data_IF_413590693690
#
_entry.id   IF_413590693690
#
_cell.length_a   1.000
_cell.length_b   1.000
_cell.length_c   1.000
_cell.angle_alpha   90.00
_cell.angle_beta   90.00
_cell.angle_gamma   90.00
#
_symmetry.space_group_name_H-M   'P 1'
#
loop_
_entity.id
_entity.type
_entity.pdbx_description
1 polymer ?
#
# COMPACT_ATOMS: atom_id res chain seq x y z
N UNK A 1 23.69 -6.61 -34.40
CA UNK A 1 22.76 -5.02 -33.79
C UNK A 1 21.78 -5.69 -33.73
N UNK A 2 20.93 -5.40 -32.54
CA UNK A 2 19.96 -5.86 -31.73
C UNK A 2 18.55 -5.48 -32.35
N UNK A 3 17.48 -6.40 -32.63
CA UNK A 3 16.46 -5.75 -33.54
C UNK A 3 15.03 -5.77 -32.23
N UNK A 4 15.23 -4.96 -31.30
CA UNK A 4 14.03 -5.24 -30.34
C UNK A 4 13.21 -3.94 -30.90
N UNK A 5 11.88 -4.24 -30.74
CA UNK A 5 10.75 -3.02 -31.05
C UNK A 5 10.67 -2.27 -29.86
N UNK A 6 10.51 -0.90 -29.84
CA UNK A 6 9.94 -0.02 -28.68
C UNK A 6 9.10 -0.56 -27.80
N UNK A 7 9.40 -0.60 -26.44
CA UNK A 7 7.97 -1.17 -25.93
C UNK A 7 7.34 0.66 -26.21
N UNK A 8 5.92 0.30 -26.25
CA UNK A 8 4.76 1.68 -26.01
C UNK A 8 5.37 2.55 -24.68
N UNK A 9 5.45 3.80 -24.75
CA UNK A 9 5.78 4.66 -23.69
C UNK A 9 4.82 4.31 -22.99
N UNK A 10 5.15 3.72 -21.55
CA UNK A 10 4.24 3.67 -20.27
C UNK A 10 4.04 5.07 -19.61
N UNK A 11 2.76 5.21 -19.74
CA UNK A 11 2.59 6.42 -19.36
C UNK A 11 2.16 6.07 -17.70
N UNK A 12 2.88 7.19 -16.87
CA UNK A 12 2.88 6.83 -15.19
C UNK A 12 1.46 7.07 -15.03
N UNK A 13 1.01 5.84 -14.67
CA UNK A 13 -0.74 5.89 -13.84
C UNK A 13 -0.33 6.65 -12.60
N UNK A 14 -0.68 7.54 -12.44
CA UNK A 14 -0.83 8.34 -10.89
C UNK A 14 -2.09 7.46 -9.85
N UNK A 15 -2.25 6.27 -9.90
CA UNK A 15 -2.98 5.74 -9.13
C UNK A 15 -2.60 6.04 -7.82
N UNK A 16 -4.21 7.03 -7.53
CA UNK A 16 -3.92 6.61 -5.90
C UNK A 16 -4.66 5.33 -5.04
N UNK A 17 -3.66 5.16 -4.07
CA UNK A 17 -3.68 3.58 -3.67
C UNK A 17 -4.09 3.81 -2.51
N UNK A 18 -5.69 3.89 -2.03
CA UNK A 18 -6.08 3.92 -0.70
C UNK A 18 -6.07 2.33 -0.31
N UNK A 19 -5.36 1.88 1.12
CA UNK A 19 -5.52 0.99 1.91
C UNK A 19 -5.70 0.93 3.39
N UNK A 20 -5.89 -0.35 4.15
CA UNK A 20 -6.08 -0.42 5.06
C UNK A 20 -4.90 -1.27 6.11
N UNK A 21 -4.19 -1.42 6.89
CA UNK A 21 -3.62 -1.60 8.40
C UNK A 21 -4.58 -3.15 9.08
N UNK A 22 -4.24 -3.92 9.20
CA UNK A 22 -5.36 -4.99 9.92
C UNK A 22 -4.22 -5.61 10.90
N UNK A 23 -4.38 -5.83 12.43
CA UNK A 23 -3.91 -7.06 13.08
C UNK A 23 -4.71 -8.14 11.98
N UNK A 24 -3.95 -9.05 11.32
CA UNK A 24 -3.93 -10.28 11.17
C UNK A 24 -4.85 -11.41 11.86
N UNK A 25 -4.63 -11.27 13.26
CA UNK A 25 -4.95 -12.33 14.40
C UNK A 25 -6.27 -11.62 15.33
N UNK A 26 -6.68 -10.91 15.33
CA UNK A 26 -7.63 -10.10 15.52
C UNK A 26 -8.46 -9.27 14.65
N UNK A 27 -9.02 -9.36 13.83
CA UNK A 27 -8.74 -8.59 12.53
C UNK A 27 -9.09 -7.11 12.60
N UNK A 28 -8.75 -5.99 13.76
CA UNK A 28 -8.67 -4.81 14.41
C UNK A 28 -7.80 -4.48 13.24
N UNK A 29 -8.28 -3.25 12.93
CA UNK A 29 -7.97 -2.32 12.14
C UNK A 29 -7.11 -0.82 12.89
N UNK A 30 -5.74 -1.03 12.37
CA UNK A 30 -4.98 -0.52 13.11
C UNK A 30 -3.89 0.93 12.25
N UNK A 31 -4.00 0.99 10.83
CA UNK A 31 -4.24 2.35 10.16
C UNK A 31 -4.35 2.21 9.18
N UNK A 32 -5.05 3.12 8.26
CA UNK A 32 -5.27 3.18 7.22
C UNK A 32 -4.71 4.84 6.77
N UNK A 33 -4.73 4.75 5.09
CA UNK A 33 -4.37 5.99 4.33
C UNK A 33 -4.48 5.80 2.75
N UNK A 34 -4.13 6.59 2.14
CA UNK A 34 -3.99 6.41 0.62
C UNK A 34 -3.05 7.25 0.26
N UNK A 35 -2.51 6.72 -0.63
CA UNK A 35 -0.98 7.47 -1.31
C UNK A 35 -0.43 6.76 -2.88
N UNK A 36 0.06 7.73 -3.51
CA UNK A 36 0.93 6.98 -5.05
C UNK A 36 2.52 6.48 -4.84
N UNK A 37 2.36 6.43 -3.87
CA UNK A 37 4.26 6.08 -3.72
C UNK A 37 4.11 4.72 -2.09
N UNK A 38 4.78 3.61 -3.18
CA UNK A 38 4.74 2.67 -2.32
C UNK A 38 5.92 3.08 -0.92
N UNK A 39 6.77 4.15 -1.13
CA UNK A 39 7.39 3.99 -0.01
C UNK A 39 6.82 4.91 1.07
N UNK A 40 5.45 5.43 0.89
CA UNK A 40 4.64 6.19 1.74
C UNK A 40 4.10 4.76 2.48
N UNK A 41 3.52 3.88 1.76
CA UNK A 41 3.03 2.85 2.44
C UNK A 41 4.14 1.74 3.51
N UNK A 42 5.26 1.59 2.88
CA UNK A 42 6.70 1.17 3.47
C UNK A 42 6.56 1.89 4.86
N UNK A 43 6.80 2.80 4.96
CA UNK A 43 6.97 3.87 6.36
C UNK A 43 5.74 3.68 7.14
N UNK A 44 4.43 3.57 6.71
CA UNK A 44 3.54 3.95 7.55
C UNK A 44 2.98 2.17 8.30
N UNK A 45 3.55 1.01 7.03
CA UNK A 45 3.54 -0.51 7.72
C UNK A 45 4.87 -0.23 8.82
N UNK A 46 5.81 0.47 8.56
CA UNK A 46 6.98 -0.04 9.70
C UNK A 46 6.45 1.26 11.26
N UNK A 47 5.61 1.99 10.98
CA UNK A 47 5.45 2.88 12.48
C UNK A 47 4.18 2.16 13.22
N UNK A 48 3.31 1.65 12.14
CA UNK A 48 2.26 0.87 12.58
C UNK A 48 2.61 -0.18 13.58
N UNK A 49 4.26 -0.84 13.05
CA UNK A 49 4.59 -2.18 13.69
C UNK A 49 5.33 -2.04 14.94
N UNK A 50 5.34 -0.54 14.65
CA UNK A 50 6.69 -0.12 16.57
C UNK A 50 5.51 0.51 17.58
N UNK A 51 4.22 0.66 16.82
CA UNK A 51 3.29 0.76 17.57
C UNK A 51 2.13 -0.37 17.97
N UNK A 52 2.30 -1.22 17.22
CA UNK A 52 1.99 -2.77 17.42
C UNK A 52 2.81 -3.83 17.37
N UNK A 53 3.93 -3.69 18.39
CA UNK A 53 4.97 -5.20 18.10
C UNK A 53 4.30 -6.55 18.28
N UNK A 54 3.27 -6.61 18.67
CA UNK A 54 2.95 -8.55 18.59
C UNK A 54 1.81 -7.98 17.88
N UNK A 55 1.20 -7.35 16.73
CA UNK A 55 0.23 -7.95 16.03
C UNK A 55 0.96 -8.15 14.71
N UNK A 56 -0.12 -9.06 13.40
CA UNK A 56 0.40 -9.12 12.26
C UNK A 56 0.04 -8.45 11.08
N UNK A 57 0.65 -7.61 10.76
CA UNK A 57 0.03 -6.39 9.70
C UNK A 57 0.09 -7.49 8.84
N UNK A 58 -1.72 -6.97 7.99
CA UNK A 58 -1.73 -7.59 6.91
C UNK A 58 -2.68 -6.44 6.06
N UNK A 59 -2.03 -5.67 4.91
CA UNK A 59 -2.60 -5.07 4.30
C UNK A 59 -3.56 -5.20 3.48
N UNK A 60 -4.48 -4.26 2.91
CA UNK A 60 -5.85 -4.42 1.57
C UNK A 60 -5.76 -3.17 1.04
N UNK A 61 -5.77 -3.57 -0.21
CA UNK A 61 -6.38 -2.54 -1.01
C UNK A 61 -7.85 -1.79 -1.46
N UNK A 62 -8.20 -1.00 -1.18
CA UNK A 62 -9.78 -0.93 -1.86
C UNK A 62 -10.12 0.26 -2.38
N UNK A 63 -10.96 -0.29 -3.17
CA UNK A 63 -11.84 0.74 -4.24
C UNK A 63 -12.17 2.12 -4.34
N UNK A 64 -11.82 2.69 -3.03
CA UNK A 64 -12.90 4.19 -2.91
C UNK A 64 -12.02 4.28 -1.13
N UNK A 65 -12.59 5.06 -0.96
CA UNK A 65 -11.98 6.57 0.29
C UNK A 65 -11.78 5.25 1.52
N UNK A 66 -10.29 5.15 2.11
CA UNK A 66 -9.85 3.90 3.49
C UNK A 66 -10.90 4.54 4.69
N UNK A 67 -11.47 5.27 4.70
CA UNK A 67 -12.51 5.62 5.84
C UNK A 67 -13.83 5.21 5.11
N UNK A 68 -14.32 4.61 5.72
CA UNK A 68 -16.00 4.40 5.51
C UNK A 68 -16.52 3.65 6.37
#
# INVERSE_FOLDING_TARGET
MWKGKLLPERRPVHEEIHYRLYDGRTGQLLSFSSTNSFNAIVADILATQREHPNARIVGAQVNGPAYT
#
